data_IF_126454673715
#
_entry.id   IF_126454673715
#
_cell.length_a   1.000
_cell.length_b   1.000
_cell.length_c   1.000
_cell.angle_alpha   90.00
_cell.angle_beta   90.00
_cell.angle_gamma   90.00
#
_symmetry.space_group_name_H-M   'P 1'
#
loop_
_entity.id
_entity.type
_entity.pdbx_description
1 polymer ?
#
# COMPACT_ATOMS: atom_id res chain seq x y z
N UNK A 1 -46.87 26.26 8.32
CA UNK A 1 -45.95 26.57 7.99
C UNK A 1 -45.27 25.83 8.63
N UNK A 2 -44.37 24.96 7.22
CA UNK A 2 -43.45 24.47 7.56
C UNK A 2 -42.14 24.15 8.03
N UNK A 3 -41.50 23.87 8.93
CA UNK A 3 -39.91 23.68 9.84
C UNK A 3 -39.16 23.41 8.66
N UNK A 4 -38.15 24.21 8.07
CA UNK A 4 -36.80 23.17 7.49
C UNK A 4 -35.80 23.36 9.15
N UNK A 5 -35.81 22.18 8.99
CA UNK A 5 -34.74 21.93 10.03
C UNK A 5 -33.30 21.52 8.91
N UNK A 6 -32.50 22.68 9.77
CA UNK A 6 -31.10 22.69 8.86
C UNK A 6 -30.51 21.13 9.10
N UNK A 7 -30.00 20.53 8.78
CA UNK A 7 -29.40 19.46 9.22
C UNK A 7 -28.11 19.61 8.69
N UNK A 8 -27.36 20.15 9.80
CA UNK A 8 -25.88 20.29 9.55
C UNK A 8 -25.66 18.84 9.49
N UNK A 9 -24.61 18.64 8.40
CA UNK A 9 -23.76 17.83 8.05
C UNK A 9 -22.72 17.90 8.96
N UNK A 10 -21.98 17.63 9.77
CA UNK A 10 -21.27 17.00 10.43
C UNK A 10 -20.51 15.88 10.00
N UNK A 11 -19.19 16.36 9.44
CA UNK A 11 -18.50 15.35 8.72
C UNK A 11 -17.67 14.73 9.93
N UNK A 12 -18.51 13.32 9.57
CA UNK A 12 -18.29 11.80 10.50
C UNK A 12 -16.27 12.25 10.01
N UNK A 13 -15.65 12.31 10.71
CA UNK A 13 -14.26 12.11 10.66
C UNK A 13 -14.08 10.87 11.23
N UNK A 14 -14.01 9.65 9.91
CA UNK A 14 -13.44 8.28 9.88
C UNK A 14 -12.31 8.99 10.63
N UNK A 15 -12.16 8.52 11.99
CA UNK A 15 -10.91 8.49 12.30
C UNK A 15 -9.98 7.29 12.05
N UNK A 16 -9.45 7.23 11.37
CA UNK A 16 -8.52 6.04 11.30
C UNK A 16 -7.91 5.82 12.38
N UNK A 17 -8.50 4.11 13.02
CA UNK A 17 -7.74 3.92 13.90
C UNK A 17 -6.53 4.38 14.45
N UNK A 18 -5.73 4.06 13.20
CA UNK A 18 -4.43 4.48 13.76
C UNK A 18 -3.38 4.46 12.42
N UNK A 19 -2.61 5.22 12.02
CA UNK A 19 -1.52 5.78 11.35
C UNK A 19 -0.88 4.07 10.94
N UNK A 20 -0.48 3.93 9.89
CA UNK A 20 -0.06 3.06 9.17
C UNK A 20 1.74 3.32 9.98
N UNK A 21 2.27 1.68 10.41
CA UNK A 21 3.63 1.69 10.88
C UNK A 21 4.08 0.54 10.22
N UNK A 22 4.94 1.60 9.15
CA UNK A 22 5.55 0.37 8.24
C UNK A 22 6.70 -0.56 9.02
N UNK A 23 7.10 -0.41 10.27
CA UNK A 23 8.29 -0.98 10.89
C UNK A 23 7.60 -2.57 11.72
N UNK A 24 5.86 -2.05 11.84
CA UNK A 24 4.97 -2.73 12.84
C UNK A 24 5.38 -4.77 11.52
N UNK A 25 5.11 -5.61 12.63
CA UNK A 25 5.21 -6.95 11.88
C UNK A 25 3.82 -7.07 11.03
N UNK A 26 2.69 -6.56 11.31
CA UNK A 26 1.60 -7.13 10.30
C UNK A 26 1.75 -6.08 9.04
N UNK A 27 2.36 -4.87 9.02
CA UNK A 27 2.72 -3.85 8.11
C UNK A 27 3.59 -4.33 7.33
N UNK A 28 4.53 -4.47 7.51
CA UNK A 28 5.71 -5.68 6.90
C UNK A 28 5.34 -6.60 5.91
N UNK A 29 3.68 -7.81 6.60
CA UNK A 29 3.33 -8.60 6.32
C UNK A 29 2.34 -7.84 4.67
N UNK A 30 1.70 -7.14 5.55
CA UNK A 30 0.63 -6.31 4.36
C UNK A 30 1.77 -5.38 2.95
N UNK A 31 3.05 -5.08 3.48
CA UNK A 31 3.67 -4.03 2.41
C UNK A 31 4.13 -5.51 1.42
N UNK A 32 4.78 -6.72 2.07
CA UNK A 32 5.50 -7.87 1.24
C UNK A 32 3.77 -8.45 0.27
N UNK A 33 3.04 -8.56 0.67
CA UNK A 33 1.53 -8.93 0.17
C UNK A 33 1.64 -8.48 -0.76
N UNK A 34 1.41 -6.83 -0.81
CA UNK A 34 1.26 -5.73 -1.94
C UNK A 34 2.33 -6.24 -2.89
N UNK A 35 3.51 -5.92 -2.67
CA UNK A 35 5.06 -6.10 -3.25
C UNK A 35 4.49 -7.29 -4.40
N UNK A 36 4.24 -8.60 -3.71
CA UNK A 36 4.07 -9.52 -4.23
C UNK A 36 2.42 -9.21 -5.41
N UNK A 37 1.78 -8.97 -4.63
CA UNK A 37 0.72 -8.85 -5.75
C UNK A 37 0.40 -8.32 -7.02
N UNK A 38 1.16 -6.85 -6.91
CA UNK A 38 1.55 -6.03 -7.87
C UNK A 38 2.72 -6.95 -9.12
N UNK A 39 3.51 -7.28 -8.45
CA UNK A 39 4.40 -8.25 -9.32
C UNK A 39 3.38 -8.90 -10.04
N UNK A 40 3.00 -10.27 -9.66
CA UNK A 40 1.97 -10.76 -10.33
C UNK A 40 1.30 -10.62 -11.14
N UNK A 41 0.53 -9.36 -10.79
CA UNK A 41 -0.63 -8.61 -12.14
C UNK A 41 0.11 -8.02 -12.95
N UNK A 42 1.61 -7.44 -12.99
CA UNK A 42 2.04 -6.93 -13.66
C UNK A 42 2.97 -7.90 -14.91
N UNK A 43 2.91 -7.06 -16.33
CA UNK A 43 3.70 -7.84 -17.44
C UNK A 43 5.02 -7.61 -17.22
N UNK A 44 5.64 -6.68 -16.70
CA UNK A 44 7.20 -6.41 -16.06
C UNK A 44 8.13 -7.02 -16.78
N UNK A 45 9.65 -7.55 -17.30
CA UNK A 45 10.11 -8.51 -17.47
C UNK A 45 10.86 -8.49 -16.03
N UNK A 46 11.21 -7.49 -15.38
CA UNK A 46 11.83 -7.02 -13.77
C UNK A 46 10.67 -7.37 -12.68
N UNK A 47 11.24 -7.59 -12.03
CA UNK A 47 10.81 -7.83 -10.31
C UNK A 47 11.00 -6.03 -10.04
N UNK A 48 9.96 -5.66 -9.07
CA UNK A 48 9.72 -4.39 -8.37
C UNK A 48 9.81 -4.54 -6.96
N UNK A 49 10.50 -3.62 -5.92
CA UNK A 49 10.04 -3.72 -5.13
C UNK A 49 9.99 -2.48 -4.33
N UNK A 50 9.47 -2.38 -3.38
CA UNK A 50 9.10 -1.32 -2.40
C UNK A 50 10.00 -0.67 -2.38
N UNK A 51 10.46 1.10 -2.56
CA UNK A 51 11.33 1.34 -1.98
C UNK A 51 11.01 2.58 -0.95
N UNK A 52 10.04 3.30 -1.04
CA UNK A 52 9.02 4.08 0.17
C UNK A 52 8.02 3.89 0.09
N UNK A 53 7.63 3.95 1.64
CA UNK A 53 5.75 4.14 2.44
C UNK A 53 5.32 5.77 2.38
N UNK A 54 4.72 6.67 1.35
CA UNK A 54 4.54 7.99 1.46
C UNK A 54 3.37 8.33 2.55
N UNK A 55 2.61 7.03 3.01
CA UNK A 55 1.68 7.17 4.33
C UNK A 55 1.11 5.97 3.98
N UNK A 56 -0.13 6.02 5.35
CA UNK A 56 -1.15 4.85 5.14
C UNK A 56 -1.75 5.04 7.00
N UNK A 57 -3.08 4.55 6.33
CA UNK A 57 -3.99 3.85 7.21
C UNK A 57 -4.57 2.70 7.89
N UNK A 58 -4.55 2.63 9.06
CA UNK A 58 -5.92 0.79 9.46
C UNK A 58 -6.72 1.45 10.11
N UNK A 59 -7.67 1.25 9.63
CA UNK A 59 -9.40 1.59 9.57
C UNK A 59 -9.94 -0.05 10.28
N UNK A 60 -10.46 -0.15 11.63
CA UNK A 60 -10.92 -1.08 11.70
C UNK A 60 -12.53 -1.05 12.11
N UNK A 61 -13.22 -1.91 11.12
CA UNK A 61 -14.80 -1.98 11.12
C UNK A 61 -15.08 -3.14 11.80
N UNK A 62 -15.73 -3.09 12.63
CA UNK A 62 -15.19 -4.64 13.65
C UNK A 62 -14.92 -5.48 13.95
N UNK A 63 -15.27 -6.63 12.74
CA UNK A 63 -13.85 -7.60 12.53
C UNK A 63 -13.13 -7.21 11.70
N UNK A 64 -13.31 -6.42 10.66
CA UNK A 64 -12.87 -6.23 9.45
C UNK A 64 -11.48 -4.90 9.63
N UNK A 65 -10.42 -5.44 9.27
CA UNK A 65 -9.50 -4.33 9.22
C UNK A 65 -9.10 -4.26 7.28
N UNK A 66 -9.19 -2.66 7.59
CA UNK A 66 -9.00 -1.93 5.77
C UNK A 66 -7.59 -0.94 6.29
N UNK A 67 -6.67 -1.64 5.32
CA UNK A 67 -5.21 -1.05 5.43
C UNK A 67 -4.86 -0.57 3.91
N UNK A 68 -4.83 1.10 4.42
CA UNK A 68 -4.90 1.69 2.84
C UNK A 68 -3.58 2.55 3.00
N UNK A 69 -2.59 2.63 1.92
CA UNK A 69 -1.54 3.06 1.76
C UNK A 69 -0.71 3.41 0.78
N UNK A 70 -0.07 4.20 0.33
CA UNK A 70 0.72 4.79 -0.81
C UNK A 70 2.29 4.48 -0.89
N UNK A 71 2.65 3.60 -2.06
CA UNK A 71 3.85 3.02 -2.08
C UNK A 71 4.33 3.88 -3.41
N UNK A 72 5.76 4.27 -3.58
CA UNK A 72 6.93 4.19 -4.64
C UNK A 72 7.39 2.73 -4.71
N UNK A 73 7.49 1.76 -5.70
CA UNK A 73 8.53 0.82 -6.68
C UNK A 73 9.54 1.14 -7.39
N UNK A 74 10.19 0.39 -7.27
CA UNK A 74 11.23 0.60 -8.02
C UNK A 74 11.97 -0.89 -9.04
N UNK A 75 12.04 -1.03 -10.24
CA UNK A 75 12.99 -2.13 -11.10
C UNK A 75 14.21 -2.55 -10.16
N UNK A 76 14.18 -3.56 -10.17
CA UNK A 76 14.99 -4.28 -9.50
C UNK A 76 16.23 -4.65 -10.91
N UNK A 77 17.37 -5.32 -10.35
CA UNK A 77 17.86 -6.19 -11.22
C UNK A 77 17.56 -7.61 -11.42
N UNK A 78 16.90 -8.01 -10.98
CA UNK A 78 16.30 -9.37 -11.14
C UNK A 78 14.97 -9.65 -12.07
N UNK A 79 15.42 -10.74 -13.20
CA UNK A 79 13.89 -11.00 -13.72
C UNK A 79 13.21 -11.94 -13.57
N UNK A 80 11.66 -11.66 -13.58
CA UNK A 80 10.89 -12.45 -12.71
C UNK A 80 11.19 -14.03 -12.84
N UNK A 81 11.24 -14.24 -14.34
CA UNK A 81 11.00 -15.46 -15.08
C UNK A 81 12.60 -16.12 -14.88
N UNK A 82 13.16 -16.05 -14.13
CA UNK A 82 14.58 -16.11 -14.15
C UNK A 82 15.04 -17.64 -12.94
N UNK A 83 13.87 -18.05 -11.99
CA UNK A 83 13.89 -18.99 -11.31
C UNK A 83 14.57 -18.25 -9.89
N UNK A 84 15.08 -17.05 -10.05
CA UNK A 84 15.69 -16.88 -8.23
C UNK A 84 14.76 -16.48 -7.79
N UNK A 85 14.46 -16.37 -6.40
CA UNK A 85 13.96 -15.63 -5.31
C UNK A 85 13.89 -14.07 -5.59
N UNK A 86 13.43 -13.35 -6.27
CA UNK A 86 13.77 -11.54 -6.53
C UNK A 86 13.07 -10.80 -5.62
N UNK A 87 12.16 -11.15 -4.90
CA UNK A 87 11.60 -10.98 -3.43
C UNK A 87 12.71 -10.48 -2.45
N UNK A 88 13.79 -11.65 -2.14
CA UNK A 88 14.84 -12.00 -1.55
C UNK A 88 16.31 -10.89 -1.99
N UNK A 89 16.27 -11.52 -3.28
CA UNK A 89 17.68 -11.41 -3.66
C UNK A 89 17.82 -10.26 -4.93
N UNK A 90 16.36 -9.40 -4.78
CA UNK A 90 16.88 -8.52 -6.03
C UNK A 90 16.98 -6.70 -5.62
N UNK A 91 17.96 -6.31 -5.95
CA UNK A 91 18.42 -4.97 -5.66
C UNK A 91 17.93 -3.91 -6.45
N UNK A 92 17.04 -2.88 -5.97
CA UNK A 92 16.75 -2.08 -7.24
C UNK A 92 17.74 -1.11 -7.60
N UNK A 93 17.63 -1.24 -8.85
CA UNK A 93 18.19 -0.11 -9.90
C UNK A 93 18.26 1.01 -10.40
N UNK A 94 16.93 0.72 -10.73
CA UNK A 94 15.96 2.33 -11.30
C UNK A 94 15.74 3.65 -10.61
N UNK A 95 15.81 4.41 -11.27
CA UNK A 95 15.97 5.49 -10.78
C UNK A 95 14.47 6.07 -10.49
N UNK A 96 14.02 5.70 -11.73
CA UNK A 96 12.23 5.43 -11.95
C UNK A 96 11.53 5.13 -11.05
N UNK A 97 10.69 5.37 -10.69
CA UNK A 97 9.50 4.96 -9.23
C UNK A 97 7.95 5.10 -10.40
N UNK A 98 7.28 3.94 -9.85
CA UNK A 98 6.00 3.35 -10.12
C UNK A 98 5.59 3.68 -9.06
N UNK A 99 4.56 4.33 -8.86
CA UNK A 99 3.06 4.64 -7.83
C UNK A 99 2.05 4.02 -7.47
N UNK A 100 1.25 3.72 -6.12
CA UNK A 100 0.70 3.29 -5.82
C UNK A 100 -0.01 3.45 -4.77
N UNK A 101 -1.14 3.30 -5.10
CA UNK A 101 -2.43 3.15 -3.50
C UNK A 101 -3.10 1.67 -3.68
N UNK A 102 -2.98 1.44 -1.81
CA UNK A 102 -2.89 -0.30 -2.48
C UNK A 102 -4.13 -0.05 -1.24
N UNK A 103 -5.00 -0.66 -1.05
CA UNK A 103 -6.22 -1.08 -0.08
C UNK A 103 -6.03 -2.91 -0.10
N UNK A 104 -6.14 -2.92 1.51
CA UNK A 104 -6.16 -4.97 1.68
C UNK A 104 -6.78 -4.56 2.58
N UNK A 105 -7.63 -5.52 2.55
CA UNK A 105 -9.22 -6.04 3.34
C UNK A 105 -8.64 -7.19 4.15
N UNK A 106 -8.99 -7.34 5.40
CA UNK A 106 -8.39 -8.26 6.23
C UNK A 106 -9.85 -8.65 7.40
N UNK A 107 -9.62 -9.84 7.91
CA UNK A 107 -10.41 -10.43 8.37
C UNK A 107 -9.70 -10.62 9.99
N UNK A 108 -9.54 -9.79 10.98
CA UNK A 108 -8.81 -9.59 12.02
C UNK A 108 -7.27 -9.29 11.41
N UNK A 109 -6.38 -10.34 11.57
CA UNK A 109 -4.94 -10.07 10.75
C UNK A 109 -4.87 -10.84 9.32
N UNK A 110 -5.78 -11.79 9.11
CA UNK A 110 -5.59 -12.29 7.42
C UNK A 110 -6.25 -11.44 6.78
N UNK A 111 -5.12 -11.19 5.45
CA UNK A 111 -5.77 -10.65 4.30
C UNK A 111 -6.36 -11.30 3.57
N UNK A 112 -7.80 -10.92 3.05
CA UNK A 112 -8.87 -11.59 1.92
C UNK A 112 -8.66 -10.88 0.45
N UNK A 113 -8.88 -9.56 1.01
CA UNK A 113 -8.98 -9.06 -0.82
C UNK A 113 -7.41 -8.01 -0.78
N UNK A 114 -7.04 -7.73 -2.06
CA UNK A 114 -5.55 -6.82 -1.98
C UNK A 114 -6.31 -6.39 -3.47
N UNK A 115 -6.14 -4.80 -3.33
CA UNK A 115 -6.18 -3.71 -4.62
C UNK A 115 -5.05 -2.47 -4.83
N UNK A 116 -5.09 -2.48 -6.14
CA UNK A 116 -3.94 -1.46 -5.96
C UNK A 116 -4.23 -0.54 -7.78
N UNK A 117 -3.96 0.63 -7.55
CA UNK A 117 -3.98 1.18 -8.52
C UNK A 117 -2.58 2.17 -8.56
N UNK A 118 -2.42 2.18 -9.70
CA UNK A 118 -1.21 2.72 -10.35
C UNK A 118 -1.93 4.09 -10.38
N UNK A 119 -1.27 5.34 -9.50
CA UNK A 119 -1.24 7.04 -9.07
C UNK A 119 -0.38 7.34 -9.94
N UNK A 120 0.02 9.00 -10.17
CA UNK A 120 0.54 9.67 -10.83
C UNK A 120 1.27 10.24 -9.54
N UNK A 121 2.65 10.45 -9.82
CA UNK A 121 3.31 11.16 -8.33
C UNK A 121 3.09 12.07 -7.93
N UNK A 122 1.96 13.22 -8.81
CA UNK A 122 1.27 14.46 -8.05
C UNK A 122 1.19 14.36 -6.91
N UNK A 123 0.07 12.90 -7.18
CA UNK A 123 -0.81 12.47 -5.77
C UNK A 123 -0.09 12.10 -4.98
N UNK A 124 1.26 12.17 -4.65
CA UNK A 124 1.79 11.99 -3.52
C UNK A 124 2.37 13.69 -2.48
N UNK A 125 1.69 14.41 -2.39
CA UNK A 125 2.32 14.52 -1.01
C UNK A 125 1.83 14.04 0.58
N UNK A 126 3.14 14.20 1.33
CA UNK A 126 3.72 13.52 2.13
C UNK A 126 4.89 13.31 2.73
N UNK A 127 4.97 12.60 3.91
CA UNK A 127 6.18 12.70 4.53
C UNK A 127 6.61 10.90 4.46
N UNK A 128 8.01 11.28 3.38
CA UNK A 128 7.93 9.37 2.79
C UNK A 128 9.15 8.69 3.93
N UNK A 129 8.82 7.51 3.86
CA UNK A 129 10.23 6.95 4.65
C UNK A 129 10.34 5.94 3.67
N UNK A 130 11.69 5.88 3.11
CA UNK A 130 12.48 4.39 2.83
C UNK A 130 12.18 3.33 3.44
N UNK A 131 11.85 2.53 3.12
CA UNK A 131 11.74 0.76 3.39
C UNK A 131 12.33 -0.18 2.92
N UNK A 132 13.19 -0.77 3.65
CA UNK A 132 13.52 -2.31 3.16
C UNK A 132 12.83 -3.59 3.70
N UNK A 133 12.09 -4.32 2.45
CA UNK A 133 11.36 -5.32 2.98
C UNK A 133 12.46 -6.26 2.26
N UNK A 134 12.86 -7.21 3.24
CA UNK A 134 14.06 -8.25 3.17
C UNK A 134 13.27 -9.40 3.46
#
# INVERSE_FOLDING_TARGET
MKFLALVAFLPVLATADRPFNETGRFEKEMLALAEKRINDACNCAFYRKITKVIDGEVEKFRMLLLTTFRIAMGDTDCMKRSGIDCAKKGRVISSRREYYKVVIKSYGFKPYDVKFQRIPKSDMPGKSTTVNIS
#
